data_IF_038929920433
#
_entry.id   IF_038929920433
#
_cell.length_a   1.000
_cell.length_b   1.000
_cell.length_c   1.000
_cell.angle_alpha   90.00
_cell.angle_beta   90.00
_cell.angle_gamma   90.00
#
_symmetry.space_group_name_H-M   'P 1'
#
loop_
_entity.id
_entity.type
_entity.pdbx_description
1 polymer ?
#
# COMPACT_ATOMS: atom_id res chain seq x y z
N UNK A 1 7.68 -64.05 42.53
CA UNK A 1 7.41 -64.10 41.37
C UNK A 1 7.74 -63.16 40.32
N UNK A 2 8.40 -62.66 39.28
CA UNK A 2 8.60 -62.08 38.62
C UNK A 2 7.59 -61.84 37.50
N UNK A 3 6.99 -61.10 37.04
CA UNK A 3 6.08 -60.19 35.77
C UNK A 3 6.81 -59.69 35.03
N UNK A 4 6.50 -60.70 34.05
CA UNK A 4 7.33 -60.00 32.47
C UNK A 4 6.44 -59.64 32.29
N UNK A 5 6.72 -57.94 31.54
CA UNK A 5 5.88 -57.34 30.97
C UNK A 5 6.54 -57.61 29.35
N UNK A 6 5.94 -58.18 28.53
CA UNK A 6 6.40 -58.09 27.07
C UNK A 6 6.24 -57.06 26.52
N UNK A 7 6.66 -55.72 26.31
CA UNK A 7 6.52 -54.78 25.18
C UNK A 7 6.29 -55.28 23.67
N UNK A 8 5.49 -54.85 23.22
CA UNK A 8 4.97 -55.52 21.69
C UNK A 8 5.15 -54.01 21.00
N UNK A 9 6.23 -53.54 20.21
CA UNK A 9 6.27 -52.71 19.23
C UNK A 9 5.16 -53.18 18.19
N UNK A 10 4.60 -52.13 18.00
CA UNK A 10 3.48 -52.32 16.72
C UNK A 10 4.30 -51.34 15.54
N UNK A 11 5.34 -52.06 14.31
CA UNK A 11 5.36 -51.09 13.81
C UNK A 11 4.24 -50.76 12.88
N UNK A 12 3.82 -49.36 13.01
CA UNK A 12 2.55 -48.87 11.65
C UNK A 12 3.73 -48.19 10.69
N UNK A 13 3.72 -48.88 9.63
CA UNK A 13 4.55 -48.73 8.35
C UNK A 13 3.22 -47.57 7.66
N UNK A 14 3.59 -46.43 7.68
CA UNK A 14 2.96 -45.53 7.30
C UNK A 14 3.41 -45.22 5.73
N UNK A 15 2.27 -45.27 4.69
CA UNK A 15 2.52 -45.20 3.71
C UNK A 15 2.91 -43.92 2.88
N UNK A 16 3.96 -43.65 2.54
CA UNK A 16 4.75 -42.38 1.57
C UNK A 16 3.67 -42.12 0.55
N UNK A 17 2.56 -40.92 0.91
CA UNK A 17 1.68 -40.79 -0.33
C UNK A 17 2.78 -39.63 -0.96
N UNK A 18 2.96 -40.43 -1.86
CA UNK A 18 3.61 -39.66 -2.83
C UNK A 18 2.92 -38.56 -3.55
N UNK A 19 3.63 -37.11 -3.50
CA UNK A 19 3.40 -35.92 -4.02
C UNK A 19 2.50 -35.83 -5.28
N UNK A 20 1.18 -35.91 -5.81
CA UNK A 20 0.96 -36.12 -6.58
C UNK A 20 1.08 -34.08 -7.10
N UNK A 21 1.81 -33.86 -8.20
CA UNK A 21 1.68 -32.38 -8.33
C UNK A 21 0.35 -31.73 -9.06
N UNK A 22 -0.57 -30.49 -8.29
CA UNK A 22 -1.52 -30.64 -8.82
C UNK A 22 -1.29 -29.93 -10.17
N UNK A 23 -2.25 -30.40 -11.22
CA UNK A 23 -2.54 -29.70 -12.75
C UNK A 23 -2.74 -28.26 -12.45
N UNK A 24 -1.64 -27.31 -13.41
CA UNK A 24 -1.83 -26.05 -13.69
C UNK A 24 -3.47 -25.84 -14.38
N UNK A 25 -3.92 -25.46 -13.55
CA UNK A 25 -5.58 -24.68 -14.21
C UNK A 25 -5.30 -23.65 -14.96
N UNK A 26 -5.86 -24.22 -16.54
CA UNK A 26 -5.70 -22.95 -17.26
C UNK A 26 -6.24 -21.54 -16.58
N UNK A 27 -6.02 -20.28 -17.03
CA UNK A 27 -6.44 -19.23 -16.90
C UNK A 27 -7.75 -18.71 -17.57
N UNK A 28 -8.63 -19.31 -16.66
CA UNK A 28 -9.99 -19.23 -17.08
C UNK A 28 -10.45 -17.27 -16.34
N UNK A 29 -9.75 -16.95 -17.27
CA UNK A 29 -9.77 -15.13 -16.95
C UNK A 29 -11.50 -15.03 -16.67
N UNK A 30 -11.40 -14.35 -15.56
CA UNK A 30 -13.00 -13.89 -15.38
C UNK A 30 -13.05 -12.55 -15.87
N UNK A 31 -13.31 -12.61 -17.24
CA UNK A 31 -13.70 -11.21 -17.58
C UNK A 31 -14.94 -11.11 -17.48
N UNK A 32 -15.03 -9.38 -17.29
CA UNK A 32 -16.18 -8.96 -17.28
C UNK A 32 -17.36 -9.32 -18.52
N UNK A 33 -18.98 -9.57 -18.46
CA UNK A 33 -19.53 -9.73 -19.20
C UNK A 33 -19.00 -8.67 -20.29
N UNK A 34 -18.67 -9.41 -21.73
CA UNK A 34 -18.26 -8.62 -23.32
C UNK A 34 -17.23 -8.25 -23.69
N UNK A 35 -15.78 -8.73 -22.85
CA UNK A 35 -14.77 -8.89 -23.08
C UNK A 35 -13.93 -9.88 -23.77
N UNK A 36 -13.02 -10.36 -25.05
CA UNK A 36 -12.35 -11.37 -24.95
C UNK A 36 -10.82 -10.64 -24.98
N UNK A 37 -10.23 -11.84 -24.75
CA UNK A 37 -8.79 -11.66 -24.17
C UNK A 37 -7.79 -12.37 -25.62
N UNK A 38 -7.10 -11.44 -26.11
CA UNK A 38 -5.89 -12.39 -27.14
C UNK A 38 -5.48 -13.31 -26.53
N UNK A 39 -4.37 -14.36 -27.71
CA UNK A 39 -3.77 -15.63 -27.65
C UNK A 39 -3.02 -15.20 -26.58
N UNK A 40 -1.66 -14.02 -26.61
CA UNK A 40 -0.92 -13.69 -25.82
C UNK A 40 -1.44 -13.10 -24.60
N UNK A 41 -2.30 -12.86 -24.69
CA UNK A 41 -3.09 -12.73 -23.32
C UNK A 41 -2.62 -10.90 -23.06
N UNK A 42 -2.01 -10.31 -24.04
CA UNK A 42 -1.60 -8.59 -24.24
C UNK A 42 -2.53 -7.98 -24.28
N UNK A 43 -4.01 -8.48 -24.65
CA UNK A 43 -5.30 -7.36 -25.28
C UNK A 43 -6.53 -8.14 -24.91
N UNK A 44 -7.42 -7.13 -24.20
CA UNK A 44 -8.34 -7.44 -24.24
C UNK A 44 -9.44 -6.34 -25.26
N UNK A 45 -9.92 -6.77 -25.59
CA UNK A 45 -11.40 -6.09 -26.48
C UNK A 45 -12.92 -6.10 -26.29
N UNK A 46 -13.86 -5.60 -26.03
CA UNK A 46 -15.05 -5.82 -26.00
C UNK A 46 -15.94 -5.47 -27.71
N UNK A 47 -14.90 -5.49 -28.37
CA UNK A 47 -15.35 -5.10 -29.96
C UNK A 47 -15.49 -3.66 -30.25
N UNK A 48 -15.79 -2.80 -29.03
CA UNK A 48 -15.35 -1.49 -29.21
C UNK A 48 -13.93 -0.93 -28.95
N UNK A 49 -14.04 -1.23 -27.51
CA UNK A 49 -12.95 -0.79 -27.14
C UNK A 49 -11.49 -2.05 -26.94
N UNK A 50 -10.18 -1.36 -27.27
CA UNK A 50 -9.11 -2.30 -26.68
C UNK A 50 -8.23 -1.51 -25.57
N UNK A 51 -7.55 -2.56 -24.43
CA UNK A 51 -6.83 -2.47 -23.75
C UNK A 51 -5.76 -3.53 -24.04
N UNK A 52 -4.41 -2.52 -24.49
CA UNK A 52 -3.23 -3.88 -24.30
C UNK A 52 -1.94 -3.69 -23.27
N UNK A 53 -1.37 -4.23 -22.82
CA UNK A 53 0.22 -3.77 -21.93
C UNK A 53 0.97 -4.89 -22.42
N UNK A 54 2.69 -4.21 -22.11
CA UNK A 54 3.59 -4.41 -22.54
C UNK A 54 3.77 -6.10 -22.26
N UNK A 55 3.16 -5.49 -20.73
CA UNK A 55 3.44 -7.37 -20.54
C UNK A 55 2.38 -7.41 -18.80
N UNK A 56 1.75 -8.98 -19.22
CA UNK A 56 1.01 -9.45 -17.82
C UNK A 56 1.56 -10.48 -17.31
N UNK A 57 2.59 -11.43 -17.58
CA UNK A 57 3.08 -12.56 -17.03
C UNK A 57 4.60 -12.19 -16.24
N UNK A 58 4.87 -12.48 -15.13
CA UNK A 58 5.90 -12.70 -14.76
C UNK A 58 6.27 -11.18 -14.31
N UNK A 59 5.48 -10.24 -13.88
CA UNK A 59 5.74 -9.04 -13.80
C UNK A 59 6.63 -9.39 -12.59
N UNK A 60 7.67 -8.19 -12.49
CA UNK A 60 8.66 -8.40 -11.03
C UNK A 60 7.87 -7.39 -9.90
N UNK A 61 8.22 -7.97 -8.92
CA UNK A 61 7.32 -7.67 -7.94
C UNK A 61 7.59 -5.67 -7.50
N UNK A 62 9.19 -5.28 -7.71
CA UNK A 62 9.78 -4.67 -6.99
C UNK A 62 9.40 -2.61 -8.03
N UNK A 63 7.80 -2.62 -8.61
CA UNK A 63 7.09 -1.53 -8.97
C UNK A 63 7.95 -1.39 -10.45
N UNK A 64 7.21 -2.51 -11.16
CA UNK A 64 7.47 -2.83 -12.70
C UNK A 64 6.55 -1.44 -13.42
N UNK A 65 7.49 -1.11 -14.21
CA UNK A 65 6.64 -0.15 -15.01
C UNK A 65 6.17 -0.74 -16.31
N UNK A 66 5.07 -0.50 -16.42
CA UNK A 66 4.17 -1.48 -17.63
C UNK A 66 3.70 -0.63 -18.53
N UNK A 67 4.06 -0.57 -20.06
CA UNK A 67 3.58 0.19 -20.91
C UNK A 67 1.85 -0.36 -21.54
N UNK A 68 0.93 0.64 -21.05
CA UNK A 68 -0.45 0.55 -21.67
C UNK A 68 -0.72 1.34 -22.96
N UNK A 69 -1.78 0.98 -23.67
CA UNK A 69 -2.23 1.90 -24.77
C UNK A 69 -3.88 1.36 -25.08
N UNK A 70 -4.51 2.23 -25.06
CA UNK A 70 -6.24 1.52 -25.18
C UNK A 70 -6.37 2.68 -26.41
N UNK A 71 -7.96 1.98 -27.53
CA UNK A 71 -8.37 2.73 -28.52
C UNK A 71 -9.58 2.62 -28.17
N UNK A 72 -10.71 3.73 -29.00
CA UNK A 72 -12.14 3.00 -28.83
C UNK A 72 -13.05 3.57 -28.04
N UNK A 73 -12.19 4.23 -26.67
CA UNK A 73 -12.88 5.15 -25.70
C UNK A 73 -13.70 6.48 -25.90
N UNK A 74 -14.38 6.37 -25.03
CA UNK A 74 -15.50 7.65 -25.46
C UNK A 74 -15.25 8.80 -24.70
N UNK A 75 -14.47 9.55 -25.70
CA UNK A 75 -13.67 10.89 -25.13
C UNK A 75 -14.49 11.63 -24.24
N UNK A 76 -15.79 11.83 -24.27
CA UNK A 76 -16.72 12.26 -23.49
C UNK A 76 -16.74 12.27 -21.88
N UNK A 77 -16.29 10.79 -21.63
CA UNK A 77 -15.68 10.46 -20.49
C UNK A 77 -13.92 10.41 -19.90
N UNK A 78 -13.80 10.78 -18.94
CA UNK A 78 -12.52 10.10 -18.48
C UNK A 78 -12.34 9.05 -17.66
N UNK A 79 -11.22 8.05 -17.90
CA UNK A 79 -10.56 7.19 -17.18
C UNK A 79 -9.28 7.10 -16.13
N UNK A 80 -9.61 6.04 -15.51
CA UNK A 80 -8.05 6.23 -15.14
C UNK A 80 -7.56 4.57 -15.44
N UNK A 81 -6.38 4.01 -15.65
CA UNK A 81 -5.62 3.13 -15.94
C UNK A 81 -4.98 2.87 -14.90
N UNK A 82 -4.91 1.36 -14.56
CA UNK A 82 -4.17 1.21 -13.03
C UNK A 82 -4.25 -0.35 -12.54
N UNK A 83 -3.34 -0.88 -12.41
CA UNK A 83 -3.58 -1.79 -11.64
C UNK A 83 -4.33 -1.90 -10.45
N UNK A 84 -5.43 -2.87 -10.40
CA UNK A 84 -6.40 -3.33 -9.33
C UNK A 84 -6.46 -4.82 -8.65
N UNK A 85 -7.15 -5.00 -8.23
CA UNK A 85 -7.93 -5.92 -7.89
C UNK A 85 -9.27 -5.94 -8.61
N UNK A 86 -9.55 -7.74 -9.06
CA UNK A 86 -10.93 -7.85 -9.71
C UNK A 86 -11.97 -8.22 -8.71
N UNK A 87 -13.18 -7.30 -8.89
CA UNK A 87 -14.26 -7.54 -8.62
C UNK A 87 -15.41 -7.60 -8.98
N UNK A 88 -16.56 -8.34 -8.78
CA UNK A 88 -17.55 -8.45 -9.60
C UNK A 88 -18.10 -7.58 -10.28
N UNK A 89 -18.82 -8.29 -11.68
CA UNK A 89 -19.05 -7.29 -12.42
C UNK A 89 -19.52 -5.96 -12.77
N UNK A 90 -20.41 -5.96 -11.57
CA UNK A 90 -21.51 -4.86 -11.23
C UNK A 90 -20.82 -3.69 -10.21
N UNK A 91 -19.48 -3.83 -9.72
CA UNK A 91 -18.71 -3.48 -8.66
C UNK A 91 -17.83 -3.02 -9.41
N UNK A 92 -17.05 -1.57 -8.98
CA UNK A 92 -16.10 -1.14 -9.61
C UNK A 92 -14.73 -1.93 -9.09
N UNK A 93 -13.73 -2.24 -9.94
CA UNK A 93 -12.69 -2.54 -9.92
C UNK A 93 -11.88 -1.33 -8.47
N UNK A 94 -11.65 -2.73 -7.35
CA UNK A 94 -11.13 -1.61 -6.05
C UNK A 94 -10.73 -2.54 -5.40
N UNK A 95 -9.38 -2.08 -4.48
CA UNK A 95 -8.59 -1.23 -4.57
C UNK A 95 -7.56 -1.21 -5.73
N UNK A 96 -7.23 -0.10 -5.84
CA UNK A 96 -6.24 0.07 -7.19
C UNK A 96 -4.53 -0.03 -6.60
N UNK A 97 -3.59 -0.14 -7.54
CA UNK A 97 -2.52 0.39 -6.88
C UNK A 97 -2.04 2.03 -6.81
N UNK A 98 -1.65 2.44 -6.16
CA UNK A 98 -1.58 4.01 -5.84
C UNK A 98 -2.36 5.05 -5.32
N UNK A 99 -3.46 3.82 -4.46
CA UNK A 99 -4.19 4.78 -3.56
C UNK A 99 -4.46 6.07 -4.36
N UNK A 100 -5.21 7.00 -3.85
CA UNK A 100 -5.98 8.20 -4.28
C UNK A 100 -4.57 9.10 -4.23
N UNK A 101 -3.88 9.29 -6.16
CA UNK A 101 -2.71 10.09 -6.38
C UNK A 101 -3.34 11.34 -6.82
N UNK A 102 -3.89 11.93 -6.34
CA UNK A 102 -3.83 13.50 -6.52
C UNK A 102 -3.01 14.32 -7.56
N UNK A 103 -2.09 14.23 -6.66
CA UNK A 103 -0.70 14.80 -7.52
C UNK A 103 -0.63 14.59 -9.07
N UNK A 104 -0.86 13.25 -8.79
CA UNK A 104 -0.04 12.32 -10.47
C UNK A 104 0.97 11.61 -10.18
N UNK A 105 1.62 11.92 -8.79
CA UNK A 105 3.77 11.72 -9.19
C UNK A 105 3.34 10.37 -8.37
N UNK A 106 2.77 9.38 -8.30
CA UNK A 106 2.78 7.85 -7.92
C UNK A 106 3.31 6.91 -8.77
N UNK A 107 2.75 7.33 -10.04
CA UNK A 107 3.09 6.75 -11.41
C UNK A 107 2.25 5.26 -11.31
N UNK A 108 1.52 4.90 -10.48
CA UNK A 108 1.18 3.70 -10.68
C UNK A 108 -0.63 3.62 -10.87
N UNK A 109 -1.41 4.92 -10.96
CA UNK A 109 -2.04 5.08 -12.11
C UNK A 109 -2.13 5.93 -13.21
N UNK A 110 -2.94 6.02 -14.02
CA UNK A 110 -3.18 7.27 -15.37
C UNK A 110 -4.29 7.99 -15.36
N UNK A 111 -4.99 9.16 -15.65
CA UNK A 111 -5.76 9.47 -15.36
C UNK A 111 -5.69 10.35 -17.14
N UNK A 112 -6.76 9.58 -18.39
CA UNK A 112 -6.85 10.59 -19.57
C UNK A 112 -8.71 10.93 -19.41
N UNK A 113 -8.67 12.31 -19.85
CA UNK A 113 -9.79 12.91 -19.91
C UNK A 113 -9.58 14.20 -20.81
N UNK A 114 -10.62 14.54 -21.90
CA UNK A 114 -10.03 15.27 -22.89
C UNK A 114 -10.84 16.15 -22.35
N UNK A 115 -11.87 16.08 -21.31
CA UNK A 115 -12.40 17.37 -20.66
C UNK A 115 -12.34 16.93 -18.58
N UNK A 116 -11.33 16.75 -18.72
CA UNK A 116 -11.57 16.99 -16.86
C UNK A 116 -11.77 18.42 -16.08
N UNK A 117 -12.06 18.23 -14.84
CA UNK A 117 -12.88 19.45 -14.34
C UNK A 117 -11.76 20.13 -14.03
N UNK A 118 -11.46 21.62 -13.41
CA UNK A 118 -10.54 22.41 -13.56
C UNK A 118 -9.45 21.83 -12.08
N UNK A 119 -9.62 21.14 -11.42
CA UNK A 119 -8.53 20.37 -10.72
C UNK A 119 -7.79 19.67 -11.46
N UNK A 120 -8.19 18.65 -12.79
CA UNK A 120 -7.39 17.58 -13.35
C UNK A 120 -6.73 18.18 -14.76
N UNK A 121 -6.50 19.41 -14.81
CA UNK A 121 -5.93 20.29 -16.14
C UNK A 121 -5.19 20.24 -15.49
N UNK A 122 -3.40 19.53 -16.29
CA UNK A 122 -2.54 19.42 -15.91
C UNK A 122 -1.89 17.94 -15.48
N UNK A 123 -3.11 17.40 -15.00
CA UNK A 123 -2.86 16.26 -14.47
C UNK A 123 -3.79 14.93 -15.53
N UNK A 124 -4.53 15.55 -15.92
CA UNK A 124 -5.12 14.21 -16.83
C UNK A 124 -4.28 14.44 -17.85
N UNK A 125 -4.20 13.35 -18.50
CA UNK A 125 -3.85 13.07 -19.99
C UNK A 125 -5.06 13.38 -20.93
N UNK A 126 -5.05 14.34 -22.25
CA UNK A 126 -6.15 14.13 -23.02
C UNK A 126 -5.92 12.42 -23.61
N UNK A 127 -7.10 12.11 -24.87
CA UNK A 127 -7.45 11.34 -25.76
C UNK A 127 -6.81 12.04 -26.27
N UNK A 128 -6.28 10.94 -27.59
CA UNK A 128 -6.09 11.00 -29.50
C UNK A 128 -7.37 10.69 -29.70
N UNK A 129 -6.93 11.15 -31.00
CA UNK A 129 -8.11 10.45 -31.77
C UNK A 129 -8.38 9.04 -32.00
N UNK A 130 -10.08 9.02 -31.97
CA UNK A 130 -10.52 7.29 -31.40
C UNK A 130 -10.54 7.35 -29.92
N UNK A 131 -10.75 7.96 -29.22
CA UNK A 131 -10.57 7.69 -27.48
C UNK A 131 -8.90 6.59 -27.43
N UNK A 132 -8.23 7.18 -28.48
CA UNK A 132 -6.87 6.80 -27.97
C UNK A 132 -6.19 6.87 -27.04
N UNK A 133 -5.21 6.36 -26.02
CA UNK A 133 -4.48 6.47 -25.47
C UNK A 133 -3.06 5.97 -25.17
N UNK A 134 -1.69 6.13 -24.75
CA UNK A 134 -0.34 5.89 -24.17
C UNK A 134 -0.22 6.12 -23.10
N UNK A 135 0.37 5.12 -21.99
CA UNK A 135 0.54 5.65 -20.64
C UNK A 135 1.71 4.19 -20.34
N UNK A 136 2.27 4.66 -19.16
CA UNK A 136 3.05 4.11 -18.05
C UNK A 136 2.42 3.36 -16.89
N UNK A 137 2.38 2.71 -16.25
CA UNK A 137 1.27 2.45 -14.90
C UNK A 137 2.93 1.45 -14.44
N UNK A 138 2.80 2.06 -12.73
CA UNK A 138 3.68 1.13 -11.83
C UNK A 138 2.98 0.04 -11.15
N UNK A 139 3.92 -0.87 -11.66
CA UNK A 139 3.19 -2.30 -10.96
C UNK A 139 3.60 -3.10 -9.55
N UNK A 140 2.32 -3.34 -8.49
CA UNK A 140 2.92 -3.99 -6.87
C UNK A 140 2.35 -5.21 -6.89
N UNK A 141 2.87 -5.81 -6.54
CA UNK A 141 1.86 -6.97 -6.18
C UNK A 141 1.12 -6.59 -5.07
N UNK A 142 0.86 -6.08 -4.49
CA UNK A 142 0.08 -5.90 -3.05
C UNK A 142 -0.40 -4.23 -3.30
N UNK A 143 -1.73 -4.38 -3.05
CA UNK A 143 -2.40 -3.46 -3.01
C UNK A 143 -3.28 -2.44 -1.51
N UNK A 144 -3.61 -1.22 -1.61
CA UNK A 144 -3.85 -1.24 -0.30
C UNK A 144 -5.17 -1.93 0.27
N UNK A 145 -5.12 -2.05 1.46
CA UNK A 145 -5.69 -3.40 2.41
C UNK A 145 -5.11 -4.78 2.38
N UNK A 146 -3.88 -4.86 2.15
CA UNK A 146 -3.46 -6.24 1.91
C UNK A 146 -3.28 -7.24 1.03
N UNK A 147 -3.97 -6.49 0.00
CA UNK A 147 -4.42 -7.84 -0.92
C UNK A 147 -3.40 -7.82 -1.94
N UNK A 148 -2.60 -9.27 -1.84
CA UNK A 148 -1.42 -9.85 -2.76
C UNK A 148 -2.17 -10.66 -4.13
N UNK A 149 -1.69 -9.29 -4.94
CA UNK A 149 -2.01 -9.92 -6.76
C UNK A 149 -1.06 -11.19 -7.22
N UNK A 150 -0.16 -11.94 -5.93
CA UNK A 150 0.61 -13.29 -6.19
C UNK A 150 -0.98 -14.23 -5.94
N UNK A 151 -2.11 -13.76 -4.73
CA UNK A 151 -2.79 -15.03 -4.14
C UNK A 151 -4.15 -14.48 -4.37
N UNK A 152 -4.44 -13.57 -5.00
CA UNK A 152 -5.99 -13.04 -5.53
C UNK A 152 -5.76 -12.59 -6.75
N UNK A 153 -7.12 -12.33 -8.03
CA UNK A 153 -6.83 -11.90 -8.97
C UNK A 153 -7.02 -10.51 -9.12
N UNK A 154 -5.74 -10.10 -10.03
CA UNK A 154 -5.93 -8.36 -10.32
C UNK A 154 -5.78 -8.31 -11.62
N UNK A 155 -6.09 -7.07 -11.82
CA UNK A 155 -5.88 -6.99 -13.15
C UNK A 155 -5.55 -5.49 -13.72
N UNK A 156 -4.61 -5.05 -15.11
CA UNK A 156 -4.29 -3.54 -15.19
C UNK A 156 -6.03 -3.48 -15.99
N UNK A 157 -6.75 -2.83 -15.20
CA UNK A 157 -7.98 -2.12 -15.72
C UNK A 157 -7.57 -0.51 -16.75
N UNK A 158 -9.33 -0.72 -17.33
CA UNK A 158 -9.49 1.06 -17.59
C UNK A 158 -10.81 0.82 -16.41
N UNK A 159 -10.92 1.65 -15.93
CA UNK A 159 -12.25 2.74 -15.31
C UNK A 159 -12.81 3.87 -15.46
N UNK A 160 -13.96 3.85 -15.82
CA UNK A 160 -14.48 5.36 -16.16
C UNK A 160 -13.72 6.39 -14.32
N UNK A 161 -13.41 7.96 -13.92
CA UNK A 161 -12.83 8.97 -13.46
C UNK A 161 -14.39 8.41 -12.60
N UNK A 162 -13.65 9.56 -11.32
CA UNK A 162 -14.03 9.63 -10.13
C UNK A 162 -15.67 10.04 -9.93
N UNK A 163 -15.56 11.15 -10.87
CA UNK A 163 -16.94 11.94 -11.45
C UNK A 163 -18.31 11.17 -12.36
N UNK A 164 -17.54 9.90 -12.36
CA UNK A 164 -18.52 8.81 -12.82
C UNK A 164 -18.54 7.20 -12.51
N UNK A 165 -17.96 7.12 -11.07
CA UNK A 165 -17.88 5.86 -10.28
C UNK A 165 -18.53 4.98 -10.47
N UNK A 166 -20.04 4.64 -10.65
CA UNK A 166 -20.45 3.42 -10.76
C UNK A 166 -20.95 3.28 -12.17
N UNK A 167 -20.37 4.19 -12.97
CA UNK A 167 -20.33 3.84 -14.69
C UNK A 167 -19.68 2.44 -15.18
N UNK A 168 -20.02 1.68 -15.47
CA UNK A 168 -19.14 0.76 -15.83
C UNK A 168 -19.43 0.47 -17.30
N UNK A 169 -19.40 1.31 -17.93
CA UNK A 169 -19.64 1.65 -19.50
C UNK A 169 -17.89 1.72 -20.46
N UNK A 170 -17.31 1.81 -19.50
CA UNK A 170 -15.95 1.73 -20.47
C UNK A 170 -14.61 1.11 -19.72
N UNK A 171 -15.34 -0.19 -18.94
CA UNK A 171 -14.53 -0.72 -18.02
C UNK A 171 -13.99 -1.69 -19.14
N UNK A 172 -12.12 -2.27 -19.06
CA UNK A 172 -11.56 -3.62 -19.72
C UNK A 172 -10.72 -4.07 -18.26
N UNK A 173 -10.58 -5.50 -18.38
CA UNK A 173 -9.81 -5.96 -17.25
C UNK A 173 -8.60 -6.89 -18.18
N UNK A 174 -7.92 -5.98 -17.87
CA UNK A 174 -6.64 -7.37 -18.24
C UNK A 174 -5.68 -7.97 -17.50
N UNK A 175 -6.13 -9.28 -17.40
CA UNK A 175 -5.33 -10.05 -16.07
C UNK A 175 -4.25 -10.10 -15.89
N UNK A 176 -3.60 -10.09 -14.51
CA UNK A 176 -1.99 -9.94 -14.39
C UNK A 176 -1.61 -11.53 -13.87
N UNK A 177 0.02 -11.53 -13.43
CA UNK A 177 0.34 -12.66 -12.42
C UNK A 177 1.54 -11.74 -12.55
N UNK A 178 2.11 -11.80 -10.92
CA UNK A 178 3.44 -11.61 -10.37
C UNK A 178 4.60 -12.29 -10.84
N UNK A 179 5.93 -12.72 -11.19
CA UNK A 179 6.72 -13.58 -10.74
C UNK A 179 7.53 -13.86 -9.33
N UNK A 180 7.60 -15.02 -9.25
CA UNK A 180 7.88 -15.46 -7.96
C UNK A 180 9.90 -14.94 -7.23
N UNK A 181 10.31 -13.70 -8.41
CA UNK A 181 11.57 -13.19 -7.99
C UNK A 181 11.16 -12.12 -6.84
N UNK A 182 12.31 -11.90 -5.98
CA UNK A 182 12.10 -10.69 -5.12
C UNK A 182 12.54 -9.10 -5.80
N UNK A 183 11.71 -8.59 -5.31
CA UNK A 183 11.89 -7.33 -6.12
C UNK A 183 13.45 -6.81 -6.72
N UNK A 184 13.47 -6.91 -7.62
CA UNK A 184 14.32 -6.32 -8.96
C UNK A 184 14.90 -4.61 -7.92
N UNK A 185 16.06 -4.65 -7.90
CA UNK A 185 16.65 -3.33 -7.15
C UNK A 185 16.15 -2.05 -8.00
N UNK A 186 15.43 -1.07 -7.91
CA UNK A 186 14.91 0.06 -8.73
C UNK A 186 16.16 0.23 -9.99
N UNK A 187 15.76 0.79 -10.86
CA UNK A 187 16.60 1.38 -12.30
C UNK A 187 17.32 2.22 -10.98
N UNK A 188 18.11 2.64 -11.38
CA UNK A 188 18.89 3.69 -11.08
C UNK A 188 18.74 4.62 -11.99
N UNK A 189 18.44 6.22 -11.67
CA UNK A 189 17.58 6.92 -12.77
C UNK A 189 18.98 7.48 -13.90
N UNK A 190 17.72 6.91 -15.26
CA UNK A 190 18.94 7.71 -16.25
C UNK A 190 18.93 9.25 -16.32
N UNK A 191 20.15 9.91 -16.65
CA UNK A 191 20.35 10.88 -16.66
C UNK A 191 19.36 11.88 -17.29
N UNK A 192 18.48 13.06 -17.16
CA UNK A 192 17.57 13.90 -17.98
C UNK A 192 17.83 14.34 -19.00
N UNK A 193 17.04 13.75 -19.57
CA UNK A 193 17.18 14.03 -21.35
C UNK A 193 16.12 15.22 -21.12
N UNK A 194 17.06 16.31 -21.85
CA UNK A 194 16.44 17.44 -22.43
C UNK A 194 14.70 17.86 -22.97
N UNK A 195 14.19 18.50 -22.29
CA UNK A 195 12.71 18.42 -22.26
C UNK A 195 12.42 19.12 -24.12
N UNK A 196 11.31 18.41 -24.68
CA UNK A 196 10.81 18.31 -25.75
C UNK A 196 10.52 20.43 -25.94
N UNK A 197 10.86 20.50 -26.98
CA UNK A 197 10.54 22.19 -26.89
C UNK A 197 9.23 21.96 -27.91
N UNK A 198 8.38 22.75 -27.21
CA UNK A 198 7.40 22.84 -27.75
C UNK A 198 6.92 23.36 -29.06
N UNK A 199 6.76 22.88 -30.41
CA UNK A 199 6.11 23.10 -31.33
C UNK A 199 5.24 24.44 -31.22
N UNK A 200 5.62 25.39 -32.66
CA UNK A 200 4.75 26.62 -32.32
C UNK A 200 3.45 26.74 -32.79
N UNK A 201 2.20 27.23 -32.32
CA UNK A 201 0.90 27.00 -32.62
C UNK A 201 0.84 27.35 -34.32
N UNK A 202 0.14 26.30 -34.89
CA UNK A 202 -0.35 26.09 -36.18
C UNK A 202 -1.61 26.79 -36.48
N UNK A 203 -2.48 27.74 -36.83
CA UNK A 203 -3.26 28.35 -36.97
C UNK A 203 -4.04 27.42 -38.19
N UNK A 204 -5.15 26.34 -37.32
CA UNK A 204 -6.17 26.24 -39.45
C UNK A 204 -7.69 27.53 -38.67
N UNK A 205 -8.14 27.34 -39.93
CA UNK A 205 -9.25 27.90 -39.92
C UNK A 205 -10.72 26.88 -39.62
N UNK A 206 -11.41 28.01 -39.61
CA UNK A 206 -12.90 26.65 -38.93
C UNK A 206 -14.12 27.00 -40.25
N UNK A 207 -14.07 24.79 -39.87
CA UNK A 207 -15.08 24.99 -40.81
C UNK A 207 -16.26 24.65 -40.03
N UNK A 208 -17.13 25.46 -40.29
CA UNK A 208 -18.42 25.79 -40.63
C UNK A 208 -19.56 24.75 -40.00
N UNK A 209 -20.16 24.23 -39.22
CA UNK A 209 -21.59 23.09 -39.43
C UNK A 209 -22.57 23.97 -38.60
N UNK A 210 -23.43 24.09 -38.99
CA UNK A 210 -24.68 24.54 -38.31
C UNK A 210 -25.45 23.68 -37.26
N UNK A 211 -25.40 25.04 -35.51
CA UNK A 211 -26.03 24.05 -34.71
C UNK A 211 -27.51 23.51 -34.65
N UNK A 212 -27.42 22.20 -34.57
CA UNK A 212 -28.60 21.97 -33.84
C UNK A 212 -29.28 21.54 -32.59
N UNK A 213 -29.84 23.06 -32.52
CA UNK A 213 -30.17 23.24 -30.47
C UNK A 213 -30.49 21.90 -29.44
N UNK A 214 -29.81 21.40 -28.92
CA UNK A 214 -30.01 20.57 -28.02
C UNK A 214 -30.77 21.21 -26.66
N UNK A 215 -31.81 20.96 -26.32
CA UNK A 215 -32.00 21.71 -25.04
C UNK A 215 -31.29 21.80 -23.78
N UNK A 216 -31.00 22.18 -22.66
CA UNK A 216 -29.43 22.39 -22.04
C UNK A 216 -30.23 20.89 -20.87
N UNK A 217 -29.38 20.23 -20.81
CA UNK A 217 -29.45 19.32 -19.13
C UNK A 217 -29.52 19.97 -17.91
N UNK A 218 -30.23 19.39 -17.24
CA UNK A 218 -30.60 20.63 -16.58
C UNK A 218 -29.42 20.35 -15.45
N UNK A 219 -29.08 21.49 -14.80
CA UNK A 219 -27.80 21.88 -14.15
C UNK A 219 -27.57 20.41 -12.98
N UNK A 220 -26.01 20.60 -13.00
CA UNK A 220 -25.92 19.27 -12.20
C UNK A 220 -26.24 19.91 -10.79
N UNK A 221 -27.07 19.11 -9.81
CA UNK A 221 -27.25 19.12 -8.11
C UNK A 221 -25.31 18.89 -7.71
N UNK A 222 -24.60 19.85 -8.05
CA UNK A 222 -23.38 19.79 -7.21
C UNK A 222 -23.44 19.91 -6.03
N UNK A 223 -24.28 18.67 -5.16
CA UNK A 223 -23.65 18.86 -3.70
C UNK A 223 -21.83 18.61 -3.45
N UNK A 224 -21.73 19.89 -2.80
CA UNK A 224 -20.55 20.18 -2.17
C UNK A 224 -20.18 18.82 -1.52
N UNK A 225 -18.97 18.29 -1.71
CA UNK A 225 -18.47 17.34 -1.13
C UNK A 225 -18.25 17.37 0.97
N UNK A 226 -19.31 16.68 1.75
CA UNK A 226 -19.44 16.42 2.78
C UNK A 226 -18.16 16.95 3.94
N UNK A 227 -17.76 17.94 4.39
CA UNK A 227 -16.71 18.01 5.08
C UNK A 227 -16.29 17.16 6.40
N UNK A 228 -15.28 16.61 6.30
CA UNK A 228 -14.40 15.96 7.84
C UNK A 228 -15.27 16.49 9.06
N UNK A 229 -15.88 16.08 10.12
CA UNK A 229 -16.43 16.83 11.42
C UNK A 229 -15.38 17.10 11.93
N UNK A 230 -15.50 18.44 12.56
CA UNK A 230 -14.92 19.00 13.74
C UNK A 230 -15.07 18.05 14.89
N UNK A 231 -14.03 17.37 15.04
CA UNK A 231 -13.52 16.43 16.16
C UNK A 231 -12.90 16.95 17.30
N UNK A 232 -13.58 16.67 18.70
CA UNK A 232 -12.64 17.12 20.20
C UNK A 232 -11.55 15.98 20.26
N UNK A 233 -10.29 16.48 20.25
CA UNK A 233 -9.39 15.79 20.92
C UNK A 233 -8.90 15.53 22.44
N UNK A 234 -8.99 14.49 22.84
CA UNK A 234 -8.88 14.12 24.75
C UNK A 234 -7.41 15.41 25.23
N UNK A 235 -7.78 15.82 26.38
CA UNK A 235 -5.94 15.96 26.71
C UNK A 235 -4.58 15.69 26.94
N UNK A 236 -4.73 14.40 26.36
CA UNK A 236 -3.67 13.44 26.60
C UNK A 236 -3.60 12.97 25.20
N UNK A 237 -3.95 13.66 23.85
CA UNK A 237 -4.10 13.53 22.66
C UNK A 237 -4.32 12.15 21.86
N UNK A 238 -4.58 11.38 22.78
CA UNK A 238 -5.00 9.85 22.47
C UNK A 238 -6.40 9.42 21.90
N UNK A 239 -7.51 10.17 21.95
CA UNK A 239 -8.69 9.99 21.25
C UNK A 239 -9.33 11.45 20.40
N UNK A 240 -9.74 11.07 19.75
CA UNK A 240 -10.31 11.97 18.40
C UNK A 240 -12.61 11.45 19.10
N UNK A 241 -12.98 12.78 19.32
CA UNK A 241 -14.51 12.59 19.81
C UNK A 241 -15.38 13.53 18.40
N UNK A 242 -16.08 12.56 17.87
CA UNK A 242 -17.61 13.73 17.40
C UNK A 242 -18.77 12.84 17.38
N UNK A 243 -20.00 13.74 18.57
CA UNK A 243 -21.03 13.32 18.58
C UNK A 243 -20.93 11.77 20.04
N UNK A 244 -21.52 11.00 19.16
CA UNK A 244 -21.50 9.56 19.77
C UNK A 244 -20.28 8.83 19.22
N UNK A 245 -19.47 9.25 18.24
CA UNK A 245 -18.03 8.83 17.90
C UNK A 245 -17.06 8.88 18.52
N UNK A 246 -16.54 7.73 18.91
CA UNK A 246 -14.68 8.05 19.36
C UNK A 246 -13.52 7.18 18.10
N UNK A 247 -12.03 7.45 18.56
CA UNK A 247 -11.13 6.78 17.52
C UNK A 247 -9.81 7.08 18.82
N UNK A 248 -9.42 6.10 19.52
CA UNK A 248 -8.26 6.01 20.16
C UNK A 248 -7.29 5.12 19.99
N UNK A 249 -5.93 5.90 20.28
CA UNK A 249 -4.66 5.32 19.42
C UNK A 249 -4.00 5.14 21.05
N UNK A 250 -3.19 3.72 21.28
CA UNK A 250 -2.62 3.95 22.64
C UNK A 250 -1.77 4.39 22.68
N UNK A 251 -0.78 4.76 21.65
CA UNK A 251 0.56 5.80 21.66
C UNK A 251 0.15 6.83 20.48
N UNK A 252 0.30 8.07 20.87
CA UNK A 252 0.68 9.01 19.80
C UNK A 252 1.81 9.69 19.72
N UNK A 253 2.94 9.56 20.47
CA UNK A 253 4.09 10.12 20.82
C UNK A 253 5.14 9.39 21.30
N UNK A 254 6.21 9.40 20.48
CA UNK A 254 7.65 8.89 20.75
C UNK A 254 7.15 7.50 19.66
N UNK A 255 7.02 7.40 18.89
CA UNK A 255 6.43 5.96 18.22
C UNK A 255 7.90 6.05 17.06
N UNK A 256 8.40 4.82 17.63
CA UNK A 256 10.12 4.69 16.64
C UNK A 256 9.55 4.47 15.04
N UNK A 257 10.30 5.27 14.36
CA UNK A 257 10.75 5.83 13.01
C UNK A 257 10.43 4.62 11.78
N UNK A 258 11.30 3.54 12.17
CA UNK A 258 11.28 2.33 11.41
C UNK A 258 10.43 1.61 11.68
N UNK A 259 9.34 1.63 12.28
CA UNK A 259 8.04 0.99 12.72
C UNK A 259 8.01 0.11 14.30
N UNK A 260 6.73 0.60 14.36
CA UNK A 260 5.82 0.38 15.75
C UNK A 260 4.58 -0.40 15.98
N UNK A 261 4.29 -1.07 16.35
CA UNK A 261 2.45 -1.40 16.82
C UNK A 261 1.68 -0.99 17.67
N UNK A 262 0.58 0.01 17.27
CA UNK A 262 -0.52 0.70 17.92
C UNK A 262 -1.90 -0.09 18.16
N UNK A 263 -2.57 0.19 19.17
CA UNK A 263 -3.84 -0.04 19.43
C UNK A 263 -4.63 0.74 19.04
N UNK A 264 -5.69 0.36 18.26
CA UNK A 264 -6.51 1.50 17.19
C UNK A 264 -7.79 0.91 17.65
N UNK A 265 -8.80 1.61 18.62
CA UNK A 265 -10.15 1.04 19.20
C UNK A 265 -10.93 2.35 19.01
N UNK A 266 -12.37 1.83 17.76
CA UNK A 266 -13.17 2.85 17.34
C UNK A 266 -14.65 2.61 18.05
N UNK A 267 -15.59 3.04 18.34
CA UNK A 267 -16.50 3.30 18.97
C UNK A 267 -18.05 4.29 18.36
N UNK A 268 -18.94 3.75 18.12
CA UNK A 268 -19.82 4.52 17.60
C UNK A 268 -20.23 4.90 16.31
N UNK A 269 -19.66 4.05 15.43
CA UNK A 269 -19.47 3.82 14.00
C UNK A 269 -21.07 3.22 13.39
N UNK A 270 -21.18 3.69 11.99
CA UNK A 270 -22.36 3.07 11.45
C UNK A 270 -21.88 1.67 11.02
N UNK A 271 -22.36 0.63 11.23
CA UNK A 271 -21.68 -0.90 10.87
C UNK A 271 -22.80 -0.96 9.50
N UNK A 272 -23.32 -0.30 8.85
CA UNK A 272 -23.73 -0.55 7.57
C UNK A 272 -23.38 -0.08 6.82
N UNK A 273 -21.81 0.91 7.13
CA UNK A 273 -20.92 1.60 6.18
C UNK A 273 -19.22 1.12 6.53
N UNK A 274 -19.05 1.14 5.55
CA UNK A 274 -16.97 0.22 5.98
C UNK A 274 -16.20 1.44 6.15
N UNK A 275 -15.46 1.11 6.86
CA UNK A 275 -14.03 2.25 7.11
C UNK A 275 -12.65 1.60 6.87
N UNK A 276 -11.89 2.45 6.39
CA UNK A 276 -10.32 2.53 6.53
C UNK A 276 -9.58 2.69 7.44
N UNK A 277 -8.46 2.21 8.10
CA UNK A 277 -8.20 2.86 9.23
C UNK A 277 -6.00 2.57 8.97
N UNK A 278 -5.41 4.26 8.86
CA UNK A 278 -4.21 3.97 8.57
C UNK A 278 -3.99 5.53 8.78
N UNK A 279 -1.99 5.33 9.14
CA UNK A 279 -1.56 6.12 9.52
C UNK A 279 -1.44 6.89 8.04
N UNK A 280 -1.97 8.20 7.94
CA UNK A 280 -1.81 9.27 6.75
C UNK A 280 -1.54 10.70 7.48
N UNK A 281 -0.98 11.48 5.85
CA UNK A 281 -1.00 12.37 6.35
C UNK A 281 -1.57 13.56 6.55
N UNK A 282 -2.04 14.56 6.99
CA UNK A 282 -3.43 15.29 7.48
C UNK A 282 -4.03 15.82 6.31
N UNK A 283 -4.91 16.02 5.85
CA UNK A 283 -5.87 16.87 4.84
C UNK A 283 -5.62 18.41 4.92
N UNK A 284 -5.15 19.34 4.24
CA UNK A 284 -4.49 20.81 4.18
C UNK A 284 -6.35 21.42 4.75
N UNK A 285 -7.53 20.26 4.30
CA UNK A 285 -8.67 21.48 3.99
C UNK A 285 -9.84 19.95 4.90
N UNK A 286 -10.71 19.94 5.20
CA UNK A 286 -11.52 19.16 6.01
C UNK A 286 -12.19 18.33 4.71
N UNK A 287 -12.29 19.07 3.34
CA UNK A 287 -13.38 18.47 2.03
C UNK A 287 -12.08 17.56 1.47
N UNK A 288 -10.80 17.90 2.08
CA UNK A 288 -9.61 16.97 1.22
C UNK A 288 -9.99 15.64 1.90
N UNK A 289 -9.41 14.60 1.26
CA UNK A 289 -8.61 13.33 1.92
C UNK A 289 -7.41 13.65 2.38
N UNK A 290 -7.54 12.50 3.56
CA UNK A 290 -6.38 12.80 4.11
C UNK A 290 -5.42 11.60 3.92
N UNK A 291 -4.02 12.05 3.27
CA UNK A 291 -3.25 11.23 2.23
C UNK A 291 -1.66 12.10 2.06
N UNK A 292 -0.86 11.00 1.38
CA UNK A 292 -0.89 9.90 1.18
C UNK A 292 -0.94 8.67 2.65
N UNK A 293 -1.02 7.81 2.23
CA UNK A 293 -1.60 6.86 3.74
C UNK A 293 -0.37 5.73 3.91
N UNK A 294 -0.05 5.46 4.88
CA UNK A 294 0.97 3.95 4.74
C UNK A 294 0.39 2.74 4.70
N UNK A 295 -1.12 2.30 3.89
CA UNK A 295 -1.98 1.68 3.60
C UNK A 295 -1.05 0.74 2.27
N UNK A 296 -1.29 -0.27 3.01
CA UNK A 296 -0.11 -1.24 1.88
C UNK A 296 1.10 -1.18 2.04
N UNK A 297 1.78 -0.48 2.87
CA UNK A 297 3.62 -0.84 2.68
C UNK A 297 3.47 -2.08 3.55
N UNK A 298 2.85 -2.56 4.41
CA UNK A 298 2.60 -3.80 5.01
C UNK A 298 1.73 -4.54 5.40
N UNK A 299 1.47 -5.94 5.67
CA UNK A 299 0.02 -6.19 5.89
C UNK A 299 -0.90 -5.69 6.59
N UNK A 300 -0.02 -5.16 7.53
CA UNK A 300 -0.72 -4.36 9.42
C UNK A 300 -0.82 -3.00 9.26
N UNK A 301 0.05 -2.64 7.89
CA UNK A 301 -0.03 -0.63 8.23
C UNK A 301 -1.58 -0.69 7.62
N UNK A 302 -2.85 -1.09 7.54
CA UNK A 302 -3.97 -0.79 7.43
C UNK A 302 -4.89 -1.44 7.49
N UNK A 303 -6.20 -1.34 8.31
CA UNK A 303 -7.74 -2.42 8.56
C UNK A 303 -8.73 -1.97 7.64
N UNK A 304 -9.22 -2.86 7.13
CA UNK A 304 -10.60 -2.21 6.69
C UNK A 304 -11.64 -3.08 7.27
N UNK A 305 -12.69 -2.19 7.96
CA UNK A 305 -13.46 -2.72 9.12
C UNK A 305 -15.59 -2.66 8.17
N UNK A 306 -15.28 -3.66 8.00
CA UNK A 306 -17.31 -3.51 7.92
C UNK A 306 -17.99 -4.98 7.86
N UNK A 307 -19.38 -4.50 8.27
CA UNK A 307 -20.22 -5.56 8.39
C UNK A 307 -21.09 -6.32 6.78
N UNK A 308 -21.10 -5.56 6.30
CA UNK A 308 -21.26 -6.50 5.00
C UNK A 308 -20.09 -6.05 3.52
N UNK A 309 -18.94 -6.74 4.00
CA UNK A 309 -17.44 -6.90 2.89
C UNK A 309 -18.25 -7.11 1.58
N UNK A 310 -17.65 -7.18 0.59
CA UNK A 310 -17.98 -8.27 -0.46
C UNK A 310 -17.51 -9.55 -0.38
N UNK A 311 -17.40 -10.51 -1.47
CA UNK A 311 -17.34 -11.73 -0.59
C UNK A 311 -16.09 -12.36 -0.52
N UNK A 312 -15.13 -11.61 -1.61
CA UNK A 312 -13.81 -11.62 -1.95
C UNK A 312 -12.84 -11.28 -0.82
N UNK A 313 -13.24 -10.47 -0.14
CA UNK A 313 -12.93 -9.61 1.24
C UNK A 313 -13.19 -10.10 2.43
N UNK A 314 -14.20 -11.20 2.34
CA UNK A 314 -14.76 -11.77 3.77
C UNK A 314 -13.45 -12.21 4.69
N UNK A 315 -13.04 -12.35 4.13
CA UNK A 315 -11.62 -13.49 4.90
C UNK A 315 -10.68 -12.26 5.53
N UNK A 316 -10.33 -10.84 5.07
CA UNK A 316 -9.81 -9.95 4.81
C UNK A 316 -10.11 -8.66 5.38
N UNK A 317 -11.45 -8.66 6.09
CA UNK A 317 -12.03 -7.47 6.50
C UNK A 317 -12.71 -7.80 8.41
N UNK A 318 -12.79 -6.79 8.92
CA UNK A 318 -12.33 -7.00 10.42
C UNK A 318 -13.95 -6.77 10.62
N UNK A 319 -14.89 -7.78 11.23
CA UNK A 319 -16.56 -7.07 11.33
C UNK A 319 -16.56 -5.84 12.76
N UNK A 320 -17.12 -5.22 12.45
CA UNK A 320 -17.67 -4.36 13.11
C UNK A 320 -18.35 -5.08 14.89
N UNK A 321 -17.92 -4.53 15.85
CA UNK A 321 -18.25 -5.25 17.47
C UNK A 321 -19.32 -4.06 18.13
N UNK A 322 -20.35 -4.34 18.13
CA UNK A 322 -21.69 -3.19 18.44
C UNK A 322 -21.69 -2.15 18.46
N UNK A 323 -21.03 -1.32 16.76
CA UNK A 323 -20.28 -0.57 16.19
C UNK A 323 -19.40 -0.16 16.42
N UNK A 324 -18.17 -0.90 17.13
CA UNK A 324 -16.80 -0.09 17.81
C UNK A 324 -15.70 -1.31 16.78
N UNK A 325 -14.82 -1.61 16.75
CA UNK A 325 -14.02 -2.00 16.51
C UNK A 325 -12.39 -2.33 17.44
N UNK A 326 -11.40 -3.15 17.63
CA UNK A 326 -10.25 -2.89 17.50
C UNK A 326 -9.25 -3.69 17.08
N UNK A 327 -8.37 -2.78 16.47
CA UNK A 327 -7.10 -3.32 15.90
C UNK A 327 -5.83 -3.11 15.87
N UNK A 328 -4.73 -4.04 15.87
CA UNK A 328 -3.28 -3.46 15.92
C UNK A 328 -2.75 -2.85 14.66
N UNK A 329 -2.35 -1.67 14.48
CA UNK A 329 -1.94 -1.24 13.18
C UNK A 329 0.18 -1.01 13.28
N UNK A 330 0.17 -1.40 12.28
CA UNK A 330 1.62 -1.52 11.94
C UNK A 330 2.03 0.21 11.65
N UNK A 331 2.62 1.10 12.39
CA UNK A 331 2.92 2.09 12.00
C UNK A 331 4.15 2.94 11.90
N UNK A 332 4.84 3.65 10.93
CA UNK A 332 5.94 4.36 10.47
C UNK A 332 6.36 5.41 9.87
N UNK A 333 7.55 6.16 10.47
CA UNK A 333 7.46 7.22 10.17
C UNK A 333 7.24 7.76 8.38
N UNK A 334 7.50 6.56 7.46
CA UNK A 334 7.78 7.18 6.47
C UNK A 334 6.86 6.40 5.70
N UNK A 335 6.04 7.40 5.10
CA UNK A 335 4.74 6.71 4.02
C UNK A 335 5.10 6.36 2.69
N UNK A 336 5.94 7.75 1.96
CA UNK A 336 6.72 7.14 0.70
C UNK A 336 7.86 8.30 0.54
N UNK A 337 8.23 8.30 -0.40
CA UNK A 337 9.65 8.74 -0.87
C UNK A 337 9.71 10.28 -0.19
N UNK A 338 8.34 10.71 -0.24
CA UNK A 338 8.03 12.54 -0.55
C UNK A 338 7.31 12.66 0.87
N UNK A 339 7.14 11.58 2.09
CA UNK A 339 6.15 11.92 2.94
C UNK A 339 6.50 11.16 4.43
N UNK A 340 7.47 11.90 5.04
CA UNK A 340 7.68 11.67 6.41
C UNK A 340 7.54 12.24 7.65
N UNK A 341 6.62 11.62 8.01
CA UNK A 341 5.59 12.40 9.19
C UNK A 341 6.34 12.78 10.93
N UNK A 342 8.12 12.88 10.12
CA UNK A 342 8.95 13.66 10.77
C UNK A 342 8.84 14.93 10.66
N UNK A 343 8.10 15.24 9.47
CA UNK A 343 8.71 16.28 8.52
C UNK A 343 7.25 17.07 8.53
N UNK A 344 6.51 16.37 8.19
CA UNK A 344 5.21 16.91 8.20
C UNK A 344 3.90 16.51 9.44
N UNK A 345 2.72 16.80 9.43
CA UNK A 345 1.76 16.44 10.00
C UNK A 345 1.15 15.01 9.83
N UNK A 346 1.57 14.20 10.47
CA UNK A 346 0.98 12.83 9.72
C UNK A 346 -0.31 12.27 11.70
N UNK A 347 -1.84 11.35 11.10
CA UNK A 347 -2.27 10.95 12.25
C UNK A 347 -2.61 9.47 11.86
N UNK A 348 -3.52 8.96 12.53
CA UNK A 348 -3.87 7.63 12.49
C UNK A 348 -5.22 8.48 12.10
N UNK A 349 -5.86 7.57 10.87
CA UNK A 349 -6.82 8.60 10.32
C UNK A 349 -8.31 7.22 10.01
N UNK A 350 -9.29 7.14 10.59
CA UNK A 350 -10.20 7.07 10.42
C UNK A 350 -11.26 7.23 9.27
N UNK A 351 -11.64 6.47 7.82
CA UNK A 351 -12.01 7.28 7.01
C UNK A 351 -13.02 6.24 5.95
N UNK A 352 -14.16 6.52 5.21
CA UNK A 352 -14.80 5.74 4.65
C UNK A 352 -13.77 4.89 3.74
N UNK A 353 -14.61 3.88 3.24
CA UNK A 353 -13.21 2.76 2.51
C UNK A 353 -13.97 3.02 1.06
N UNK A 354 -13.70 2.27 0.14
CA UNK A 354 -13.19 2.92 -0.94
C UNK A 354 -14.64 2.95 -1.79
N UNK A 355 -15.77 2.26 -1.69
CA UNK A 355 -16.82 2.01 -1.84
C UNK A 355 -17.37 3.64 -2.02
N UNK A 356 -17.53 4.41 -0.89
CA UNK A 356 -17.85 5.97 -0.64
C UNK A 356 -16.61 6.75 -0.41
N UNK A 357 -15.34 6.41 -1.34
CA UNK A 357 -14.16 7.25 -0.66
C UNK A 357 -14.17 8.48 -0.99
N UNK A 358 -15.43 9.60 -1.24
CA UNK A 358 -15.59 10.76 -1.27
C UNK A 358 -16.51 11.59 -0.15
N UNK A 359 -16.60 10.60 0.54
CA UNK A 359 -17.76 10.76 1.70
C UNK A 359 -16.72 11.67 2.88
N UNK A 360 -16.48 12.42 3.40
CA UNK A 360 -15.61 12.52 4.80
C UNK A 360 -16.24 12.84 6.06
N UNK A 361 -17.62 12.56 6.30
CA UNK A 361 -18.51 12.44 7.32
C UNK A 361 -18.13 11.60 8.49
N UNK A 362 -17.58 10.24 7.91
CA UNK A 362 -17.01 9.62 8.81
C UNK A 362 -15.90 10.09 9.59
N UNK A 363 -14.99 10.78 8.86
CA UNK A 363 -13.79 10.80 9.18
C UNK A 363 -13.31 11.42 10.36
N UNK A 364 -12.39 10.52 11.25
CA UNK A 364 -11.93 11.10 12.39
C UNK A 364 -10.49 10.79 12.60
N UNK A 365 -9.46 11.53 13.01
CA UNK A 365 -7.97 11.69 12.92
C UNK A 365 -7.44 12.08 14.18
N UNK A 366 -6.15 11.05 14.97
CA UNK A 366 -5.61 11.21 15.92
C UNK A 366 -4.08 12.25 15.36
N UNK A 367 -3.46 12.89 15.64
CA UNK A 367 -2.35 13.14 15.35
C UNK A 367 -1.34 12.16 15.67
N UNK A 368 -0.52 11.81 15.19
CA UNK A 368 0.40 11.55 16.03
C UNK A 368 2.16 11.68 15.51
N UNK A 369 3.29 11.80 16.44
CA UNK A 369 4.70 12.19 16.18
C UNK A 369 5.43 10.89 16.36
N UNK A 370 6.51 10.63 15.76
CA UNK A 370 7.35 9.70 15.61
C UNK A 370 8.78 10.39 16.34
N UNK A 371 9.69 9.61 16.97
CA UNK A 371 10.81 10.39 17.79
C UNK A 371 11.55 10.26 16.18
N UNK A 372 12.37 11.47 16.41
CA UNK A 372 13.59 11.94 15.94
C UNK A 372 15.24 10.52 15.89
N UNK A 373 15.39 10.63 14.65
CA UNK A 373 16.55 8.91 14.90
C UNK A 373 17.65 9.71 15.98
N UNK A 374 18.01 8.45 16.45
CA UNK A 374 19.01 8.97 17.40
C UNK A 374 19.93 8.86 16.44
N UNK A 375 20.78 9.93 16.28
CA UNK A 375 21.98 9.78 15.46
C UNK A 375 23.14 9.19 16.24
N UNK A 376 23.45 7.97 15.99
CA UNK A 376 24.43 7.26 16.59
C UNK A 376 25.65 8.15 16.56
N UNK A 377 26.36 8.15 17.87
CA UNK A 377 27.25 9.23 18.52
C UNK A 377 28.94 8.57 16.88
N UNK A 378 28.57 9.87 16.39
CA UNK A 378 29.58 9.90 15.63
C UNK A 378 31.41 9.03 16.26
N UNK A 379 31.57 7.86 15.75
CA UNK A 379 32.76 7.70 15.99
C UNK A 379 34.01 8.52 15.40
N UNK A 380 34.19 8.98 16.53
CA UNK A 380 35.49 10.15 15.91
C UNK A 380 37.24 8.77 15.96
N UNK A 381 36.76 8.50 14.67
CA UNK A 381 38.04 7.54 14.42
C UNK A 381 39.21 8.02 14.63
N UNK A 382 40.12 9.08 15.39
CA UNK A 382 41.08 9.80 15.14
C UNK A 382 42.09 8.83 14.24
N UNK A 383 42.43 9.06 13.34
CA UNK A 383 43.29 8.51 12.25
C UNK A 383 44.82 8.29 13.37
N UNK A 384 45.57 7.73 12.94
CA UNK A 384 47.00 7.68 13.50
C UNK A 384 47.55 8.32 12.80
N UNK A 385 48.19 9.80 13.33
CA UNK A 385 49.32 10.62 12.76
C UNK A 385 50.15 9.95 12.19
N UNK A 386 50.44 9.48 10.93
CA UNK A 386 51.56 9.67 10.20
C UNK A 386 52.71 10.17 10.27
N UNK A 387 53.77 9.83 11.39
CA UNK A 387 54.86 9.97 11.54
C UNK A 387 55.91 9.93 10.34
N UNK A 388 55.84 11.25 9.41
CA UNK A 388 56.55 11.46 8.35
C UNK A 388 57.94 11.85 9.20
N UNK A 389 59.37 11.02 9.20
CA UNK A 389 60.12 11.80 9.77
C UNK A 389 61.73 12.25 8.86
N UNK A 390 61.21 13.69 8.84
CA UNK A 390 62.59 14.25 7.89
C UNK A 390 63.95 14.26 9.03
N UNK A 391 64.70 14.32 8.46
CA UNK A 391 66.50 14.59 9.07
C UNK A 391 66.50 16.01 9.78
N UNK A 392 67.35 15.97 10.67
CA UNK A 392 67.55 16.93 11.66
C UNK A 392 68.96 17.72 11.05
N UNK A 393 68.89 18.94 11.08
CA UNK A 393 70.12 19.72 11.06
C UNK A 393 69.98 21.04 12.34
N UNK A 394 70.87 20.82 13.20
CA UNK A 394 70.96 21.84 14.43
C UNK A 394 70.67 23.20 14.61
N UNK A 395 70.65 23.82 15.17
CA UNK A 395 71.26 24.18 16.24
C UNK A 395 70.66 25.20 17.35
N UNK A 396 70.71 24.98 18.52
CA UNK A 396 71.43 25.54 19.84
C UNK A 396 70.62 27.03 20.60
N UNK A 397 69.98 26.85 21.41
CA UNK A 397 70.70 27.37 22.86
C UNK A 397 69.24 27.50 23.78
N UNK A 398 69.88 27.41 25.32
CA UNK A 398 68.83 27.58 26.49
C UNK A 398 67.69 28.19 26.79
N UNK A 399 66.95 28.12 28.16
CA UNK A 399 67.37 27.53 29.21
C UNK A 399 66.08 26.81 30.03
N UNK A 400 66.11 26.18 31.03
CA UNK A 400 65.59 26.09 32.68
C UNK A 400 63.83 26.05 32.42
N UNK A 401 63.12 25.21 33.52
CA UNK A 401 63.73 24.40 34.37
C UNK A 401 61.94 24.38 35.14
N UNK A 402 61.19 23.14 35.70
CA UNK A 402 60.72 22.89 36.44
C UNK A 402 60.22 21.28 36.68
N UNK A 403 60.64 20.30 37.32
CA UNK A 403 59.69 19.91 38.12
C UNK A 403 59.50 18.59 37.72
N UNK A 404 60.01 17.46 38.64
CA UNK A 404 59.67 16.52 38.90
C UNK A 404 58.35 15.33 38.83
N UNK A 405 58.20 14.21 38.27
CA UNK A 405 59.26 12.88 38.69
C UNK A 405 58.19 11.77 38.76
N UNK A 406 59.05 10.78 38.63
CA UNK A 406 58.63 9.57 39.04
C UNK A 406 57.74 8.74 38.10
N UNK A 407 57.64 7.49 37.91
CA UNK A 407 58.70 6.65 37.66
C UNK A 407 58.39 5.16 37.29
N UNK A 408 58.78 4.22 36.66
CA UNK A 408 58.38 2.81 36.80
C UNK A 408 57.42 1.58 35.91
N UNK A 409 58.04 1.46 34.76
CA UNK A 409 58.07 -0.23 33.87
C UNK A 409 58.43 -0.78 34.80
N UNK A 410 58.13 -2.69 35.41
CA UNK A 410 58.53 -2.89 33.40
C UNK A 410 57.21 -3.97 33.47
N UNK A 411 57.15 -4.26 31.77
CA UNK A 411 56.53 -5.17 31.14
C UNK A 411 57.09 -6.66 32.27
N UNK A 412 56.78 -8.12 31.20
CA UNK A 412 55.53 -8.82 30.48
C UNK A 412 55.16 -10.33 31.12
N UNK A 413 54.08 -10.95 30.73
CA UNK A 413 54.09 -12.15 30.05
C UNK A 413 52.64 -12.38 29.56
N UNK A 414 53.21 -12.86 28.09
CA UNK A 414 51.88 -13.53 27.62
C UNK A 414 51.22 -14.78 27.61
N UNK A 415 50.33 -15.57 27.51
CA UNK A 415 49.51 -16.74 27.61
C UNK A 415 48.03 -16.24 26.67
N UNK A 416 47.48 -16.15 25.47
CA UNK A 416 47.23 -17.74 24.89
C UNK A 416 46.30 -18.59 25.31
N UNK A 417 45.47 -18.09 24.86
CA UNK A 417 43.60 -19.00 24.96
C UNK A 417 42.87 -18.94 23.89
N UNK A 418 42.86 -19.33 22.88
CA UNK A 418 41.64 -19.46 21.91
C UNK A 418 40.96 -20.39 22.45
N UNK A 419 39.00 -19.73 22.97
CA UNK A 419 38.12 -20.04 22.84
C UNK A 419 37.17 -19.72 22.47
N UNK A 420 36.61 -21.74 21.45
CA UNK A 420 35.73 -21.67 20.40
C UNK A 420 34.62 -21.60 21.16
N UNK A 421 33.36 -21.16 21.00
CA UNK A 421 31.97 -21.35 21.89
C UNK A 421 31.20 -21.82 20.42
N UNK A 422 30.64 -22.45 20.39
CA UNK A 422 29.78 -23.93 19.33
C UNK A 422 28.47 -23.12 19.89
N UNK A 423 27.44 -21.97 19.58
CA UNK A 423 26.06 -22.02 19.86
C UNK A 423 25.03 -23.19 19.39
N UNK A 424 24.73 -23.87 20.05
CA UNK A 424 23.53 -24.99 20.00
C UNK A 424 22.36 -24.16 20.40
N UNK A 425 21.60 -24.33 19.05
CA UNK A 425 20.25 -23.23 19.09
C UNK A 425 19.08 -24.53 19.11
N UNK A 426 18.14 -24.12 20.56
CA UNK A 426 16.92 -25.00 21.00
C UNK A 426 15.80 -24.43 20.28
N UNK A 427 15.22 -25.11 18.91
CA UNK A 427 14.09 -24.61 18.14
C UNK A 427 12.68 -24.85 19.76
N UNK A 428 12.15 -24.07 20.16
CA UNK A 428 10.89 -24.06 20.99
C UNK A 428 9.90 -24.36 19.70
N UNK A 429 9.28 -25.34 19.02
CA UNK A 429 8.00 -25.25 18.95
C UNK A 429 6.48 -25.60 19.15
N UNK A 430 6.38 -24.06 19.13
CA UNK A 430 4.50 -24.29 20.20
C UNK A 430 3.38 -24.42 19.47
N UNK A 431 3.17 -25.55 19.41
CA UNK A 431 2.02 -26.29 19.24
C UNK A 431 0.39 -26.02 19.66
N UNK A 432 -0.05 -24.66 19.20
CA UNK A 432 -1.30 -24.28 19.22
C UNK A 432 -2.93 -25.45 18.83
N UNK A 433 -3.02 -26.27 19.23
CA UNK A 433 -3.60 -26.89 19.02
C UNK A 433 -5.26 -26.37 19.49
N UNK A 434 -5.87 -25.94 17.98
CA UNK A 434 -7.25 -25.64 18.00
C UNK A 434 -8.41 -26.69 18.42
N UNK A 435 -8.55 -26.91 19.48
CA UNK A 435 -10.62 -27.37 19.91
C UNK A 435 -11.32 -27.36 19.14
N UNK A 436 -11.66 -28.05 17.85
CA UNK A 436 -13.12 -27.37 17.24
C UNK A 436 -13.88 -28.12 18.35
N UNK A 437 -15.09 -27.26 19.08
CA UNK A 437 -16.12 -27.66 20.30
C UNK A 437 -17.24 -28.49 19.27
N UNK A 438 -17.36 -29.71 19.21
CA UNK A 438 -18.55 -30.37 18.48
C UNK A 438 -20.14 -29.34 19.10
N UNK A 439 -20.69 -28.69 18.22
CA UNK A 439 -22.11 -28.45 18.50
C UNK A 439 -22.99 -29.89 17.83
N UNK A 440 -23.94 -29.88 18.63
CA UNK A 440 -24.71 -31.52 18.21
C UNK A 440 -26.02 -30.72 17.87
N UNK A 441 -26.24 -31.18 16.61
CA UNK A 441 -27.73 -30.60 15.50
C UNK A 441 -29.02 -30.62 16.77
N UNK A 442 -29.34 -29.62 16.80
CA UNK A 442 -30.98 -29.33 17.30
C UNK A 442 -32.15 -29.93 15.98
N UNK A 443 -32.91 -31.05 16.50
CA UNK A 443 -34.22 -31.10 15.84
C UNK A 443 -34.95 -29.81 15.68
N UNK A 444 -35.85 -30.06 14.66
CA UNK A 444 -36.77 -28.79 14.03
C UNK A 444 -38.03 -28.99 15.01
N UNK A 445 -38.53 -27.63 15.31
CA UNK A 445 -39.97 -27.19 15.72
C UNK A 445 -40.86 -27.31 14.87
N UNK A 446 -41.63 -27.86 14.67
CA UNK A 446 -42.91 -27.72 13.64
C UNK A 446 -44.13 -26.56 13.98
N UNK A 447 -44.54 -25.62 12.75
CA UNK A 447 -46.02 -25.27 13.35
C UNK A 447 -46.67 -25.27 14.21
N UNK A 448 -47.26 -23.43 14.20
CA UNK A 448 -48.71 -23.66 14.69
C UNK A 448 -48.78 -22.23 15.29
N UNK A 449 -50.20 -21.92 14.31
CA UNK A 449 -50.88 -20.33 14.46
C UNK A 449 -50.39 -19.10 13.61
#
# INVERSE_FOLDING_TARGET
MAALVTLVLVALAMPARGAAAAPTAPLAAQVRAGGSVSADGLTVTDGQRTLRASQVLDLAPGGQQVAVAGSGYDTSKGIYVALCLVTPGDQPPSPCGGGIDIDGTSGASAWISSNPPSYGVGLASPYGAGGTFSTTVAVSPVLSGGFDCRQVQCAIVTRNDHVRTADRGQDLLLPVRFGTGAAAPAPTPAPEAPAPTAPAPTTAPPTTAPPTTLAPPPAPTTTAPAPAPEATLSDDGRTASEGGRSLTVSQVDGLAPDGDVVTVEAEGFDEGRGVLVSVCRVAEAPTEAPGPCLAGATPGSSAWISSDPPAYAADLVEPYDDGGFSVELDVAAVIDADTDCREVECAVVVRRDDTEADDRTLDLAVPVAFAAEEEAPATTTTAPATTTTAPATDDVVATADAGSGSGGGPLPWALGAVGLLAAVGATLLVLRARHRGDVPPGTPAAEGA
#
